data_IF_375349975571
#
_entry.id   IF_375349975571
#
_cell.length_a   1.000
_cell.length_b   1.000
_cell.length_c   1.000
_cell.angle_alpha   90.00
_cell.angle_beta   90.00
_cell.angle_gamma   90.00
#
_symmetry.space_group_name_H-M   'P 1'
#
loop_
_entity.id
_entity.type
_entity.pdbx_description
1 polymer ?
#
# COMPACT_ATOMS: atom_id res chain seq x y z
N UNK A 1 66.99 22.02 -7.46
CA UNK A 1 65.46 21.72 -6.87
C UNK A 1 64.36 21.48 -7.63
N UNK A 2 64.16 20.23 -6.93
CA UNK A 2 62.83 19.75 -7.44
C UNK A 2 62.45 18.60 -5.92
N UNK A 3 60.96 18.63 -6.06
CA UNK A 3 60.26 17.62 -4.95
C UNK A 3 59.65 18.62 -4.01
N UNK A 4 58.54 19.72 -4.54
CA UNK A 4 57.55 19.28 -3.30
C UNK A 4 56.05 20.29 -3.89
N UNK A 5 55.29 19.13 -4.15
CA UNK A 5 54.20 19.17 -4.69
C UNK A 5 52.91 18.22 -5.05
N UNK A 6 53.30 17.31 -4.68
CA UNK A 6 52.60 16.09 -5.02
C UNK A 6 51.64 15.48 -3.63
N UNK A 7 51.87 15.81 -2.93
CA UNK A 7 50.94 15.26 -2.12
C UNK A 7 49.55 15.67 -1.27
N UNK A 8 48.92 16.65 -1.56
CA UNK A 8 47.68 17.46 -1.40
C UNK A 8 46.50 17.61 -1.73
N UNK A 9 46.24 16.66 -3.15
CA UNK A 9 45.36 16.36 -3.63
C UNK A 9 44.50 14.93 -3.68
N UNK A 10 45.01 14.23 -2.86
CA UNK A 10 45.01 12.63 -2.44
C UNK A 10 43.96 12.60 -1.66
N UNK A 11 44.12 13.90 -0.37
CA UNK A 11 43.26 13.66 0.69
C UNK A 11 42.12 14.36 0.75
N UNK A 12 42.00 15.07 -0.60
CA UNK A 12 40.05 15.51 -0.31
C UNK A 12 39.28 14.46 -1.12
N UNK A 13 39.59 13.81 -1.94
CA UNK A 13 38.75 12.35 -2.00
C UNK A 13 38.04 11.37 -1.41
N UNK A 14 39.19 11.03 -0.20
CA UNK A 14 38.86 10.25 0.84
C UNK A 14 37.63 11.27 1.80
N UNK A 15 37.64 12.22 2.05
CA UNK A 15 36.59 12.68 3.24
C UNK A 15 35.00 12.90 2.58
N UNK A 16 35.29 12.60 1.19
CA UNK A 16 33.60 12.60 0.68
C UNK A 16 32.87 11.58 0.51
N UNK A 17 33.76 10.49 0.55
CA UNK A 17 33.29 8.58 0.71
C UNK A 17 32.53 8.70 2.07
N UNK A 18 33.25 9.08 3.15
CA UNK A 18 32.86 8.94 4.54
C UNK A 18 31.46 9.51 5.30
N UNK A 19 31.19 10.60 4.79
CA UNK A 19 29.75 10.90 5.18
C UNK A 19 28.32 10.34 4.81
N UNK A 20 28.81 9.40 4.54
CA UNK A 20 27.86 8.17 3.96
C UNK A 20 27.70 7.34 5.34
N UNK A 21 27.72 7.51 6.29
CA UNK A 21 27.81 6.31 7.16
C UNK A 21 27.32 6.49 8.75
N UNK A 22 25.74 7.13 8.38
CA UNK A 22 24.63 6.91 9.16
C UNK A 22 23.22 7.29 8.84
N UNK A 23 22.96 6.32 7.78
CA UNK A 23 21.42 6.11 7.22
C UNK A 23 20.53 6.51 8.25
N UNK A 24 20.43 7.27 9.48
CA UNK A 24 19.27 7.47 10.50
C UNK A 24 18.20 7.42 10.16
N UNK A 25 17.57 5.95 10.73
CA UNK A 25 15.85 5.44 11.08
C UNK A 25 15.85 6.02 11.98
N UNK A 26 14.57 6.72 12.04
CA UNK A 26 13.27 6.90 13.11
C UNK A 26 12.86 5.82 13.35
N UNK A 27 12.40 5.29 14.83
CA UNK A 27 11.75 4.61 14.91
C UNK A 27 10.58 4.44 14.47
N UNK A 28 10.05 3.32 13.79
CA UNK A 28 8.52 3.48 13.24
C UNK A 28 7.88 2.57 14.98
N UNK A 29 6.44 3.43 14.93
CA UNK A 29 6.03 3.52 15.88
C UNK A 29 4.53 3.48 15.73
N UNK A 30 4.18 1.60 16.25
CA UNK A 30 2.60 1.48 15.86
C UNK A 30 1.29 2.02 17.02
N UNK A 31 0.60 2.75 17.01
CA UNK A 31 -0.89 2.91 17.43
C UNK A 31 -1.39 1.69 18.12
N UNK A 32 -1.82 1.66 19.19
CA UNK A 32 -2.57 1.08 19.46
C UNK A 32 -3.60 0.50 18.96
N UNK A 33 -4.44 -0.40 18.53
CA UNK A 33 -5.46 -0.74 17.91
C UNK A 33 -5.85 -2.22 18.43
N UNK A 34 -6.77 -2.18 19.90
CA UNK A 34 -7.45 -3.13 20.69
C UNK A 34 -7.89 -4.27 20.19
N UNK A 35 -8.64 -3.59 19.11
CA UNK A 35 -9.54 -4.46 18.23
C UNK A 35 -9.13 -3.91 16.55
N UNK A 36 -8.93 -5.22 15.90
CA UNK A 36 -8.14 -5.59 14.41
C UNK A 36 -9.76 -5.47 13.65
N UNK A 37 -9.79 -4.58 12.53
CA UNK A 37 -10.86 -5.21 11.63
C UNK A 37 -10.30 -6.42 11.10
N UNK A 38 -11.50 -7.20 10.69
CA UNK A 38 -11.71 -8.07 10.41
C UNK A 38 -12.02 -8.19 8.52
N UNK A 39 -11.07 -8.06 7.85
CA UNK A 39 -11.41 -7.88 6.41
C UNK A 39 -11.70 -8.88 5.07
N UNK A 40 -12.59 -9.50 5.82
CA UNK A 40 -13.89 -10.61 4.85
C UNK A 40 -14.78 -10.33 5.43
N UNK A 41 -15.72 -10.55 4.34
CA UNK A 41 -17.15 -10.62 4.18
C UNK A 41 -17.70 -11.51 3.51
N UNK A 42 -18.95 -12.04 3.69
CA UNK A 42 -19.89 -12.87 2.51
C UNK A 42 -20.83 -12.49 1.97
N UNK A 43 -20.65 -12.31 0.38
CA UNK A 43 -21.17 -11.52 -0.37
C UNK A 43 -22.58 -12.46 -1.00
N UNK A 44 -24.14 -12.34 -1.18
CA UNK A 44 -25.24 -12.55 -1.64
C UNK A 44 -24.68 -12.77 -3.40
N UNK A 45 -23.49 -13.33 -3.44
CA UNK A 45 -23.51 -13.05 -5.12
C UNK A 45 -22.58 -14.61 -5.41
N UNK A 46 -22.53 -15.11 -6.39
CA UNK A 46 -21.59 -16.15 -7.26
C UNK A 46 -20.35 -15.97 -7.19
N UNK A 47 -19.94 -16.74 -7.09
CA UNK A 47 -17.77 -16.41 -7.25
C UNK A 47 -17.19 -15.96 -8.57
N UNK A 48 -18.00 -16.03 -9.73
CA UNK A 48 -17.81 -15.60 -11.06
C UNK A 48 -18.17 -14.23 -11.52
N UNK A 49 -19.58 -14.21 -10.92
CA UNK A 49 -19.91 -12.68 -11.05
C UNK A 49 -19.31 -12.11 -10.56
N UNK A 50 -19.20 -12.53 -9.44
CA UNK A 50 -18.45 -11.24 -8.53
C UNK A 50 -17.51 -10.46 -8.51
N UNK A 51 -16.45 -11.38 -9.33
CA UNK A 51 -14.97 -11.26 -9.94
C UNK A 51 -15.00 -10.32 -10.88
N UNK A 52 -16.30 -10.15 -11.97
CA UNK A 52 -16.09 -9.53 -12.58
C UNK A 52 -16.54 -8.19 -12.22
N UNK A 53 -17.35 -8.49 -11.31
CA UNK A 53 -18.14 -7.13 -10.79
C UNK A 53 -17.04 -6.11 -10.43
N UNK A 54 -16.61 -7.08 -9.10
CA UNK A 54 -15.47 -6.15 -8.51
C UNK A 54 -14.44 -5.29 -9.42
N UNK A 55 -13.65 -6.30 -10.20
CA UNK A 55 -12.51 -5.84 -11.55
C UNK A 55 -13.42 -4.58 -12.03
N UNK A 56 -14.68 -4.37 -12.72
CA UNK A 56 -15.51 -3.32 -12.91
C UNK A 56 -15.58 -2.06 -12.07
N UNK A 57 -15.45 -2.30 -10.74
CA UNK A 57 -15.66 -1.50 -9.70
C UNK A 57 -14.28 -0.29 -9.62
N UNK A 58 -13.32 -0.73 -10.16
CA UNK A 58 -11.77 -0.41 -9.98
C UNK A 58 -11.19 0.34 -11.34
N UNK A 59 -12.14 0.82 -11.87
CA UNK A 59 -12.17 2.03 -12.82
C UNK A 59 -11.92 3.28 -12.20
N UNK A 60 -10.93 4.48 -12.44
CA UNK A 60 -10.46 5.56 -12.15
C UNK A 60 -11.98 6.03 -11.81
N UNK A 61 -12.98 6.50 -13.11
CA UNK A 61 -14.02 7.00 -12.46
C UNK A 61 -14.75 6.69 -11.32
N UNK A 62 -15.14 5.20 -10.79
CA UNK A 62 -15.90 4.85 -9.93
C UNK A 62 -14.93 5.15 -8.39
N UNK A 63 -13.79 5.49 -8.22
CA UNK A 63 -13.00 5.51 -7.54
C UNK A 63 -12.47 7.28 -7.06
N UNK A 64 -12.65 8.03 -7.77
CA UNK A 64 -12.43 9.36 -7.79
C UNK A 64 -13.94 9.84 -7.04
N UNK A 65 -14.69 9.36 -7.61
CA UNK A 65 -16.52 9.83 -7.38
C UNK A 65 -16.55 9.64 -6.08
N UNK A 66 -15.95 8.28 -5.12
CA UNK A 66 -16.27 7.83 -4.17
C UNK A 66 -15.65 8.51 -3.04
N UNK A 67 -16.25 8.29 -1.85
CA UNK A 67 -15.75 9.16 -0.60
C UNK A 67 -15.16 7.87 0.20
N UNK A 68 -15.32 7.23 0.00
CA UNK A 68 -14.71 6.03 1.12
C UNK A 68 -13.69 5.92 1.19
N UNK A 69 -12.72 5.71 0.12
CA UNK A 69 -11.77 5.96 -0.66
C UNK A 69 -11.29 6.89 0.13
N UNK A 70 -11.18 8.04 0.00
CA UNK A 70 -10.87 9.23 0.32
C UNK A 70 -10.86 9.19 1.64
N UNK A 71 -11.20 8.36 2.57
CA UNK A 71 -11.11 8.73 4.13
C UNK A 71 -9.62 8.27 4.32
N UNK A 72 -9.09 6.99 3.96
CA UNK A 72 -7.99 6.45 4.16
C UNK A 72 -7.14 6.96 2.88
N UNK A 73 -7.21 6.19 1.90
CA UNK A 73 -6.29 6.72 0.82
C UNK A 73 -6.27 7.93 0.24
N UNK A 74 -5.76 9.09 0.60
CA UNK A 74 -5.31 10.56 0.05
C UNK A 74 -3.83 10.19 -0.23
N UNK A 75 -3.87 10.25 -1.38
CA UNK A 75 -2.70 10.52 -2.24
C UNK A 75 -1.53 11.56 -1.45
N UNK A 76 -0.28 11.20 -1.02
CA UNK A 76 0.09 12.43 -0.23
C UNK A 76 1.05 13.30 -1.01
N UNK A 77 0.87 12.84 -2.13
CA UNK A 77 1.95 14.13 -3.38
C UNK A 77 0.82 14.78 -3.41
N UNK A 78 -0.73 14.57 -3.24
CA UNK A 78 -1.88 15.28 -3.99
C UNK A 78 -2.55 15.76 -2.75
N UNK A 79 -2.20 15.52 -1.32
CA UNK A 79 -3.22 16.12 -0.43
C UNK A 79 -3.90 17.06 -0.32
N UNK A 80 -3.22 18.38 -0.80
CA UNK A 80 -3.74 19.75 -0.75
C UNK A 80 -5.41 19.75 -1.96
N UNK A 81 -5.40 18.75 -2.69
CA UNK A 81 -6.90 18.85 -3.83
C UNK A 81 -7.29 17.49 -3.30
N UNK A 82 -7.26 16.81 -2.24
CA UNK A 82 -8.14 16.02 -1.60
C UNK A 82 -8.05 14.49 -2.67
N UNK A 83 -7.06 14.37 -3.56
CA UNK A 83 -7.02 13.44 -4.47
C UNK A 83 -7.09 12.21 -4.14
N UNK A 84 -7.90 11.60 -4.23
CA UNK A 84 -7.81 9.60 -3.83
C UNK A 84 -6.69 8.97 -4.28
N UNK A 85 -5.94 8.19 -3.73
CA UNK A 85 -5.03 7.45 -4.60
C UNK A 85 -5.81 6.17 -5.41
N UNK A 86 -5.43 6.15 -6.71
CA UNK A 86 -6.07 5.06 -7.04
C UNK A 86 -6.21 3.68 -7.49
N UNK A 87 -6.65 2.26 -7.60
CA UNK A 87 -5.90 0.77 -7.51
C UNK A 87 -6.69 0.79 -9.09
N UNK A 88 -5.70 -0.19 -9.56
CA UNK A 88 -5.33 -1.02 -11.02
C UNK A 88 -5.60 -2.64 -10.69
N UNK A 89 -7.29 -2.79 -10.97
CA UNK A 89 -7.63 -4.61 -11.10
C UNK A 89 -6.95 -5.22 -12.02
N UNK A 90 -6.26 -6.06 -11.66
CA UNK A 90 -5.69 -7.09 -12.43
C UNK A 90 -5.79 -8.32 -12.07
N UNK A 91 -5.99 -9.54 -13.41
CA UNK A 91 -6.49 -11.05 -13.05
C UNK A 91 -5.12 -11.88 -13.99
N UNK A 92 -5.19 -13.17 -13.50
CA UNK A 92 -3.83 -13.81 -13.90
C UNK A 92 -3.88 -13.65 -15.48
N UNK A 93 -4.77 -13.04 -16.07
CA UNK A 93 -5.13 -13.21 -17.78
C UNK A 93 -4.68 -11.55 -18.13
N UNK A 94 -4.84 -10.63 -17.34
CA UNK A 94 -4.08 -9.11 -17.61
C UNK A 94 -3.18 -9.06 -16.58
N UNK A 95 -1.70 -8.65 -16.62
CA UNK A 95 -0.94 -8.93 -15.56
C UNK A 95 -0.06 -7.86 -16.16
N UNK A 96 -0.20 -6.89 -15.76
CA UNK A 96 0.48 -5.42 -15.94
C UNK A 96 1.96 -5.43 -14.87
N UNK A 97 1.68 -5.64 -13.73
CA UNK A 97 2.51 -4.98 -12.53
C UNK A 97 2.55 -6.19 -11.65
N UNK A 98 1.33 -6.88 -11.97
CA UNK A 98 0.82 -8.06 -10.82
C UNK A 98 1.67 -9.50 -11.36
N UNK A 99 2.41 -9.77 -12.50
CA UNK A 99 2.96 -11.18 -13.09
C UNK A 99 3.96 -11.84 -11.70
N UNK A 100 4.26 -11.57 -10.86
CA UNK A 100 5.64 -12.17 -10.49
C UNK A 100 4.38 -12.64 -9.43
N UNK A 101 3.38 -11.99 -8.77
CA UNK A 101 2.36 -12.66 -7.72
C UNK A 101 1.56 -13.90 -8.29
N UNK A 102 0.58 -13.71 -9.91
CA UNK A 102 -0.10 -14.93 -10.33
C UNK A 102 0.95 -15.85 -11.27
N UNK A 103 2.36 -15.78 -10.97
CA UNK A 103 2.97 -17.01 -11.36
C UNK A 103 2.76 -18.02 -9.74
N UNK A 104 2.51 -17.60 -8.57
CA UNK A 104 2.88 -18.38 -7.70
C UNK A 104 1.08 -19.75 -7.74
N UNK A 105 1.17 -20.58 -7.37
CA UNK A 105 0.07 -21.74 -7.25
C UNK A 105 -1.40 -20.72 -6.60
N UNK A 106 -2.32 -21.65 -6.58
CA UNK A 106 -3.12 -20.86 -6.43
C UNK A 106 -3.88 -19.34 -6.69
N UNK A 107 -3.16 -18.56 -7.20
CA UNK A 107 -3.73 -16.90 -7.47
C UNK A 107 -4.76 -17.10 -8.14
N UNK A 108 -4.75 -18.06 -9.58
CA UNK A 108 -5.21 -18.07 -10.79
C UNK A 108 -6.92 -17.06 -10.55
N UNK A 109 -7.70 -17.37 -9.13
CA UNK A 109 -9.20 -16.41 -9.05
C UNK A 109 -9.04 -15.56 -8.57
N UNK A 110 -7.94 -15.22 -7.65
CA UNK A 110 -7.38 -13.76 -7.09
C UNK A 110 -7.63 -12.56 -8.03
N UNK A 111 -7.84 -11.66 -7.44
CA UNK A 111 -7.96 -10.19 -8.23
C UNK A 111 -6.79 -9.18 -7.24
N UNK A 112 -5.89 -8.91 -8.10
CA UNK A 112 -4.69 -7.71 -7.35
C UNK A 112 -5.02 -6.56 -7.71
N UNK A 113 -5.34 -5.44 -6.95
CA UNK A 113 -5.29 -4.29 -7.11
C UNK A 113 -3.73 -3.45 -6.75
N UNK A 114 -3.08 -3.40 -7.80
CA UNK A 114 -2.07 -2.32 -7.71
C UNK A 114 -2.30 -0.95 -7.46
N UNK A 115 -1.65 -0.03 -6.74
CA UNK A 115 -1.64 1.15 -5.91
C UNK A 115 -0.76 2.61 -7.21
N UNK A 116 -0.13 1.61 -7.76
CA UNK A 116 0.96 2.47 -9.53
C UNK A 116 1.89 3.42 -8.63
N UNK A 117 2.08 2.49 -7.40
CA UNK A 117 3.48 3.77 -6.72
C UNK A 117 2.62 4.61 -5.53
N UNK A 118 1.31 4.92 -5.82
CA UNK A 118 0.91 6.19 -4.98
C UNK A 118 0.88 5.48 -3.38
N UNK A 119 1.32 6.94 -2.32
CA UNK A 119 1.28 6.72 -1.30
C UNK A 119 0.55 7.64 -0.49
N UNK A 120 0.20 7.10 0.48
CA UNK A 120 -0.97 8.26 1.69
C UNK A 120 -0.36 7.78 3.04
N UNK A 121 -1.14 8.96 4.11
CA UNK A 121 -0.29 8.90 5.09
C UNK A 121 -0.92 8.00 6.46
N UNK A 122 -0.38 6.99 6.38
CA UNK A 122 -1.06 5.60 7.43
C UNK A 122 -1.58 6.76 8.95
N UNK A 123 -2.55 6.19 9.01
CA UNK A 123 -3.63 5.90 10.61
C UNK A 123 -2.86 4.99 11.37
N UNK A 124 -2.02 4.48 11.65
CA UNK A 124 -1.39 3.45 12.32
C UNK A 124 -0.04 3.58 12.61
N UNK A 125 0.71 3.77 11.83
CA UNK A 125 2.29 3.95 11.73
C UNK A 125 3.00 5.38 11.74
N UNK A 126 3.48 5.42 12.82
CA UNK A 126 3.97 6.73 13.03
C UNK A 126 5.31 7.09 13.36
N UNK A 127 6.24 8.28 13.24
CA UNK A 127 7.57 8.55 14.13
C UNK A 127 7.66 9.92 14.37
N UNK A 128 8.39 10.00 15.41
CA UNK A 128 7.85 11.56 16.15
C UNK A 128 6.69 11.85 15.92
N UNK A 129 5.32 11.16 16.31
CA UNK A 129 3.89 11.56 16.32
C UNK A 129 3.56 12.15 14.95
N UNK A 130 4.46 11.79 13.79
CA UNK A 130 4.00 12.26 12.63
C UNK A 130 3.87 11.15 11.85
N UNK A 131 2.63 11.12 10.81
CA UNK A 131 2.42 10.20 10.65
C UNK A 131 3.08 9.65 9.00
N UNK A 132 3.36 8.35 9.30
CA UNK A 132 4.53 7.92 7.93
C UNK A 132 3.61 7.61 6.43
N UNK A 133 4.22 7.71 5.74
CA UNK A 133 3.38 7.62 4.95
C UNK A 133 3.77 5.94 3.94
N UNK A 134 2.86 5.51 3.42
CA UNK A 134 2.50 4.24 3.96
C UNK A 134 2.23 3.64 2.46
N UNK A 135 2.39 2.55 1.80
CA UNK A 135 1.89 1.90 0.23
C UNK A 135 1.96 0.57 0.44
N UNK A 136 1.31 0.02 -0.16
CA UNK A 136 1.14 -1.48 -0.08
C UNK A 136 0.34 -1.95 -1.30
N UNK A 137 0.33 -2.91 -1.91
CA UNK A 137 -0.65 -3.39 -3.13
C UNK A 137 -1.76 -4.71 -2.16
N UNK A 138 -2.78 -5.48 -3.08
CA UNK A 138 -3.89 -5.42 -2.03
C UNK A 138 -4.44 -6.85 -3.19
N UNK A 139 -4.67 -8.06 -2.45
CA UNK A 139 -4.79 -9.03 -3.06
C UNK A 139 -6.45 -9.06 -2.24
N UNK A 140 -7.62 -9.53 -3.46
CA UNK A 140 -8.69 -9.57 -2.95
C UNK A 140 -8.63 -11.30 -3.43
N UNK A 141 -9.41 -12.04 -2.67
CA UNK A 141 -9.62 -13.88 -2.91
C UNK A 141 -10.96 -13.55 -2.80
N UNK A 142 -11.22 -14.55 -3.40
CA UNK A 142 -12.89 -15.17 -3.38
C UNK A 142 -13.13 -16.85 -3.19
N UNK A 143 -13.49 -16.66 -2.10
CA UNK A 143 -13.52 -18.20 -1.99
C UNK A 143 -15.31 -18.60 -2.00
N UNK A 144 -15.35 -20.08 -2.47
CA UNK A 144 -16.82 -19.96 -2.96
C UNK A 144 -17.30 -20.42 -1.23
N UNK A 145 -18.28 -19.85 -0.46
CA UNK A 145 -19.09 -20.18 0.24
C UNK A 145 -20.06 -21.14 0.26
N UNK A 146 -20.90 -21.15 -0.78
CA UNK A 146 -22.25 -21.67 -1.78
C UNK A 146 -22.17 -21.63 -2.96
N UNK A 147 -23.43 -22.09 -3.79
CA UNK A 147 -23.36 -22.40 -5.29
C UNK A 147 -24.40 -20.39 -5.53
N UNK A 148 -24.30 -19.30 -4.13
CA UNK A 148 -25.50 -18.07 -4.28
C UNK A 148 -24.50 -17.53 -3.16
N UNK A 149 -23.55 -17.92 -2.71
CA UNK A 149 -23.06 -17.17 -1.68
C UNK A 149 -20.95 -16.80 -1.81
N UNK A 150 -20.32 -15.97 -2.07
CA UNK A 150 -18.49 -15.88 -1.75
C UNK A 150 -18.06 -14.97 -1.04
N UNK A 151 -17.46 -15.80 -0.39
CA UNK A 151 -16.37 -14.93 0.66
C UNK A 151 -14.93 -14.17 0.29
N UNK A 152 -15.72 -13.00 0.33
CA UNK A 152 -14.50 -11.84 -0.27
C UNK A 152 -13.22 -11.67 0.95
N UNK A 153 -11.78 -11.80 0.62
CA UNK A 153 -11.25 -11.69 1.75
C UNK A 153 -10.29 -10.72 0.67
N UNK A 154 -9.70 -9.42 1.87
CA UNK A 154 -8.98 -8.43 1.25
C UNK A 154 -7.30 -8.58 2.49
N UNK A 155 -6.60 -9.19 1.88
CA UNK A 155 -5.18 -8.76 2.07
C UNK A 155 -3.95 -7.63 1.75
N UNK A 156 -3.06 -7.71 2.54
CA UNK A 156 -2.03 -6.51 2.21
C UNK A 156 -1.02 -7.35 1.71
N UNK A 157 -0.55 -6.71 0.45
CA UNK A 157 0.52 -7.47 -0.43
C UNK A 157 2.02 -6.39 -0.10
N UNK A 158 2.87 -6.81 0.25
CA UNK A 158 3.94 -6.22 0.92
C UNK A 158 3.69 -4.75 1.41
N UNK A 159 3.05 -4.33 2.46
CA UNK A 159 2.91 -3.38 3.05
C UNK A 159 4.18 -2.92 3.69
N UNK A 160 4.49 -1.62 3.14
CA UNK A 160 5.76 -0.79 3.47
C UNK A 160 5.24 0.90 4.03
N UNK A 161 6.30 1.20 4.79
CA UNK A 161 5.93 2.85 5.09
C UNK A 161 8.03 3.10 4.66
N UNK A 162 7.31 4.93 4.36
CA UNK A 162 8.38 5.44 4.15
C UNK A 162 9.52 6.21 5.60
N UNK A 163 10.63 5.58 5.66
CA UNK A 163 10.94 5.61 6.68
C UNK A 163 12.30 6.24 6.47
N UNK A 164 12.52 7.74 6.52
CA UNK A 164 13.81 8.18 6.43
C UNK A 164 14.41 7.82 4.43
N UNK A 165 15.27 8.76 4.44
CA UNK A 165 16.37 8.05 2.93
C UNK A 165 17.58 7.11 3.14
N UNK A 166 17.35 6.67 1.76
CA UNK A 166 19.18 6.22 1.53
C UNK A 166 19.33 6.91 0.84
N UNK A 167 20.80 6.90 0.75
CA UNK A 167 21.75 7.42 -0.37
C UNK A 167 22.35 6.87 -1.43
N UNK A 168 22.67 7.69 -2.11
CA UNK A 168 23.57 7.30 -3.25
C UNK A 168 22.83 6.17 -4.67
N UNK A 169 21.64 6.62 -5.22
CA UNK A 169 21.42 5.86 -6.21
C UNK A 169 21.69 6.70 -7.27
N UNK A 170 21.25 6.69 -8.52
CA UNK A 170 22.05 6.82 -9.51
C UNK A 170 21.16 8.62 -9.87
N UNK A 171 20.38 8.92 -9.33
CA UNK A 171 19.51 9.63 -9.24
C UNK A 171 19.90 11.08 -7.66
N UNK A 172 20.31 10.29 -7.03
CA UNK A 172 20.43 11.32 -5.56
C UNK A 172 19.94 10.04 -4.43
N UNK A 173 19.67 11.06 -3.26
CA UNK A 173 19.09 9.99 -2.29
C UNK A 173 17.38 10.01 -2.91
N UNK A 174 17.32 9.09 -2.23
CA UNK A 174 15.56 8.35 -2.31
C UNK A 174 15.06 8.14 -1.45
N UNK A 175 13.57 7.77 -1.61
CA UNK A 175 12.93 7.29 -0.04
C UNK A 175 13.35 6.07 0.66
N UNK A 176 13.85 5.20 1.90
CA UNK A 176 13.99 4.35 2.44
C UNK A 176 12.31 3.94 2.29
N UNK A 177 12.34 2.53 2.15
CA UNK A 177 11.11 1.75 2.10
C UNK A 177 10.53 0.35 3.36
N UNK A 178 10.41 0.76 4.98
CA UNK A 178 10.72 -0.30 5.36
C UNK A 178 9.42 -1.28 5.30
N UNK A 179 9.37 -2.71 5.54
CA UNK A 179 8.35 -3.29 5.64
C UNK A 179 8.22 -3.32 7.00
N UNK A 180 6.67 -3.33 6.83
CA UNK A 180 5.85 -3.12 8.30
C UNK A 180 4.49 -4.84 8.13
N UNK A 181 3.91 -4.52 9.17
CA UNK A 181 2.73 -5.38 9.20
C UNK A 181 1.71 -5.07 8.56
N UNK A 182 0.50 -5.80 8.36
CA UNK A 182 -0.42 -5.22 8.01
C UNK A 182 -1.31 -4.52 8.62
N UNK A 183 -2.11 -3.35 8.55
CA UNK A 183 -2.94 -2.77 9.70
C UNK A 183 -4.27 -3.22 9.71
N UNK A 184 -5.05 -3.81 9.06
CA UNK A 184 -6.40 -4.32 8.77
C UNK A 184 -7.34 -3.02 8.18
N UNK A 185 -6.74 -2.17 8.30
CA UNK A 185 -7.48 -0.42 8.10
C UNK A 185 -8.08 -0.16 6.85
N UNK A 186 -6.69 -0.26 6.04
CA UNK A 186 -6.82 -0.30 4.31
C UNK A 186 -7.33 -1.63 3.85
N UNK A 187 -7.09 -3.24 4.00
CA UNK A 187 -7.64 -3.91 3.32
C UNK A 187 -9.46 -3.77 3.81
N UNK A 188 -9.75 -3.67 5.07
CA UNK A 188 -11.14 -3.08 5.43
C UNK A 188 -12.12 -1.99 4.50
N UNK A 189 -11.45 -0.89 4.41
CA UNK A 189 -11.65 0.23 4.02
C UNK A 189 -11.80 -0.36 1.92
N UNK A 190 -10.85 -1.32 1.74
CA UNK A 190 -11.47 -1.46 0.26
C UNK A 190 -12.51 -2.45 0.24
N UNK A 191 -12.82 -2.94 1.38
CA UNK A 191 -13.99 -4.27 1.32
C UNK A 191 -15.31 -3.36 1.69
N UNK A 192 -14.92 -2.52 2.53
CA UNK A 192 -16.51 -1.66 2.41
C UNK A 192 -16.59 -0.50 1.20
N UNK A 193 -15.50 -0.28 0.10
CA UNK A 193 -15.60 0.29 -0.73
C UNK A 193 -16.49 -0.60 -1.85
N UNK A 194 -16.32 -2.19 -1.89
CA UNK A 194 -16.77 -3.37 -2.75
C UNK A 194 -17.98 -3.27 -1.87
N UNK A 195 -18.58 -3.83 -0.57
CA UNK A 195 -19.83 -3.18 -0.22
C UNK A 195 -20.70 -2.73 -0.32
N UNK A 196 -20.51 -1.35 -0.46
CA UNK A 196 -20.83 -0.33 -0.34
C UNK A 196 -21.31 0.25 -2.45
N UNK A 197 -20.63 -0.35 -3.08
CA UNK A 197 -20.77 -0.57 -4.89
C UNK A 197 -21.35 -1.61 -4.69
N UNK A 198 -21.95 -2.84 -4.40
CA UNK A 198 -22.72 -3.96 -4.26
C UNK A 198 -24.23 -3.62 -3.25
N UNK A 199 -24.04 -2.54 -2.68
CA UNK A 199 -25.41 -2.35 -2.30
C UNK A 199 -25.67 -3.34 -0.86
N UNK A 200 -24.47 -3.27 -0.42
CA UNK A 200 -24.44 -4.61 0.78
C UNK A 200 -24.16 -3.43 2.00
N UNK A 201 -25.12 -3.41 3.09
CA UNK A 201 -25.18 -2.59 4.48
C UNK A 201 -25.10 -3.72 5.91
N UNK A 202 -24.76 -5.20 5.25
CA UNK A 202 -24.31 -5.50 6.37
C UNK A 202 -23.12 -5.49 7.03
N UNK A 203 -22.26 -4.69 6.55
CA UNK A 203 -20.63 -4.51 6.86
C UNK A 203 -20.77 -4.05 8.22
N UNK A 204 -19.76 -4.54 9.04
CA UNK A 204 -19.69 -3.39 10.81
C UNK A 204 -19.07 -1.86 9.88
N UNK A 205 -18.91 -0.88 10.68
CA UNK A 205 -17.90 0.02 10.69
C UNK A 205 -16.61 -0.46 10.78
N UNK A 206 -16.06 0.12 10.37
CA UNK A 206 -14.63 0.26 10.37
C UNK A 206 -13.97 0.99 11.62
N UNK A 207 -12.92 0.02 12.67
CA UNK A 207 -12.49 0.60 13.19
C UNK A 207 -11.10 1.37 12.98
N UNK A 208 -10.91 2.19 13.76
CA UNK A 208 -9.46 3.11 13.70
C UNK A 208 -9.13 2.69 14.59
N UNK A 209 -7.51 3.18 14.78
CA UNK A 209 -6.85 3.09 16.18
C UNK A 209 -6.82 4.26 16.98
N UNK A 210 -6.76 4.39 18.40
CA UNK A 210 -7.28 5.28 19.38
C UNK A 210 -6.32 6.65 19.27
N UNK A 211 -6.21 7.83 19.06
CA UNK A 211 -5.82 8.87 19.39
C UNK A 211 -4.55 8.54 21.23
#
# INVERSE_FOLDING_TARGET
MKILRYYLTGAFFLFDLMTCWAQYQEPIQARAFPEKNTPEHTFKFRPDKLKDTIISLFTIENQIKDSILSEIFIDALLKDRNFPCVFKAETSKDTLFSKEYFSMPNTKNDIFLGTLGQLWFSKYYFSKDHPLEFISNYIVKLDKANDSMTKVIVEAYHPQVVNGMDCCGLHGPYSRYTPVAPTSIEEYTLLEFIASKLGDTTLAPIKLPKD
#
